data_IF_522635897927
#
_entry.id   IF_522635897927
#
_cell.length_a   1.000
_cell.length_b   1.000
_cell.length_c   1.000
_cell.angle_alpha   90.00
_cell.angle_beta   90.00
_cell.angle_gamma   90.00
#
_symmetry.space_group_name_H-M   'P 1'
#
loop_
_entity.id
_entity.type
_entity.pdbx_description
1 polymer ?
#
# COMPACT_ATOMS: atom_id res chain seq x y z
N UNK A 1 -13.41 -9.17 10.67
CA UNK A 1 -13.28 -8.39 9.14
C UNK A 1 -13.23 -6.83 9.74
N UNK A 2 -12.12 -6.50 10.15
CA UNK A 2 -11.53 -4.95 10.76
C UNK A 2 -12.21 -3.91 9.24
N UNK A 3 -13.08 -3.45 9.19
CA UNK A 3 -13.44 -2.01 9.04
C UNK A 3 -12.90 -0.77 8.72
N UNK A 4 -11.66 -1.16 8.66
CA UNK A 4 -10.98 -0.01 8.56
C UNK A 4 -11.13 0.42 6.52
N UNK A 5 -12.27 1.33 6.37
CA UNK A 5 -12.55 1.87 5.33
C UNK A 5 -11.91 3.42 5.73
N UNK A 6 -10.36 3.13 5.77
CA UNK A 6 -9.45 4.64 5.72
C UNK A 6 -9.35 4.91 3.89
N UNK A 7 -9.19 5.99 3.95
CA UNK A 7 -9.16 6.91 2.54
C UNK A 7 -7.45 6.08 2.88
N UNK A 8 -7.31 5.52 1.55
CA UNK A 8 -6.35 5.09 0.50
C UNK A 8 -5.31 6.48 0.18
N UNK A 9 -4.91 7.24 0.53
CA UNK A 9 -3.57 8.31 0.61
C UNK A 9 -2.55 7.96 0.30
N UNK A 10 -1.82 8.46 -1.00
CA UNK A 10 -0.60 8.07 -1.69
C UNK A 10 0.52 8.05 -0.19
N UNK A 11 0.02 8.68 0.84
CA UNK A 11 1.10 8.58 2.16
C UNK A 11 0.88 7.43 2.86
N UNK A 12 -0.24 6.89 2.91
CA UNK A 12 -0.35 5.59 3.46
C UNK A 12 0.14 4.34 2.47
N UNK A 13 -0.75 4.24 1.39
CA UNK A 13 -0.13 3.69 0.43
C UNK A 13 1.72 3.14 0.37
N UNK A 14 1.86 4.30 0.12
CA UNK A 14 3.11 4.36 0.47
C UNK A 14 4.06 3.55 1.38
N UNK A 15 3.85 4.05 3.06
CA UNK A 15 3.61 3.42 3.55
C UNK A 15 3.63 1.92 3.90
N UNK A 16 2.48 1.64 3.11
CA UNK A 16 1.45 0.26 3.33
C UNK A 16 2.99 -0.10 2.76
N UNK A 17 2.84 0.15 1.15
CA UNK A 17 3.88 -0.70 0.11
C UNK A 17 5.87 -0.92 0.68
N UNK A 18 5.86 -0.11 1.16
CA UNK A 18 7.10 -0.22 1.69
C UNK A 18 7.25 -1.49 3.24
N UNK A 19 6.94 -0.71 3.99
CA UNK A 19 6.87 -2.18 5.44
C UNK A 19 5.25 -2.34 5.37
N UNK A 20 4.94 -3.15 5.20
CA UNK A 20 2.81 -3.93 5.41
C UNK A 20 2.59 -4.46 7.13
N UNK A 21 4.02 -5.42 7.15
CA UNK A 21 3.57 -6.02 8.91
C UNK A 21 3.72 -4.97 9.53
N UNK A 22 4.55 -3.77 9.22
CA UNK A 22 4.72 -2.82 10.37
C UNK A 22 3.66 -2.04 10.18
N UNK A 23 3.07 -1.54 8.90
CA UNK A 23 1.58 -0.69 9.16
C UNK A 23 0.72 -1.06 9.52
N UNK A 24 0.58 -2.62 9.02
CA UNK A 24 -1.01 -3.27 9.91
C UNK A 24 -0.08 -4.44 10.58
N UNK A 25 -0.47 -4.52 11.70
CA UNK A 25 0.00 -5.77 12.47
C UNK A 25 -1.27 -6.81 12.29
N UNK A 26 -0.41 -8.04 12.07
CA UNK A 26 -1.38 -8.98 12.22
C UNK A 26 -2.06 -9.28 10.62
N UNK A 27 -1.50 -8.53 9.54
CA UNK A 27 -1.78 -8.89 8.38
C UNK A 27 -1.55 -9.87 7.81
N UNK A 28 -2.22 -10.83 7.03
CA UNK A 28 -2.13 -12.27 6.20
C UNK A 28 -1.58 -11.70 5.00
N UNK A 29 -0.74 -10.65 4.75
CA UNK A 29 0.18 -10.51 3.30
C UNK A 29 1.28 -10.48 3.55
N UNK A 30 1.55 -11.94 2.71
CA UNK A 30 2.72 -12.21 2.48
C UNK A 30 3.91 -11.57 1.77
N UNK A 31 3.77 -10.22 1.99
CA UNK A 31 4.25 -9.44 1.05
C UNK A 31 5.69 -8.56 2.24
N UNK A 32 6.40 -8.78 2.14
CA UNK A 32 8.02 -8.27 2.21
C UNK A 32 7.88 -6.61 2.07
N UNK A 33 7.70 -5.71 1.38
CA UNK A 33 7.68 -4.25 0.52
C UNK A 33 8.13 -4.06 -0.15
N UNK A 34 8.32 -2.78 -0.87
CA UNK A 34 8.67 -2.69 -2.18
C UNK A 34 10.52 -1.86 -1.27
N UNK A 35 11.92 -2.02 -1.70
CA UNK A 35 12.72 -1.15 -0.60
C UNK A 35 13.14 0.44 -1.59
N UNK A 36 12.88 0.25 -2.93
CA UNK A 36 12.66 1.67 -3.74
C UNK A 36 12.10 2.66 -4.18
N UNK A 37 11.70 3.72 -3.24
CA UNK A 37 10.98 4.74 -3.73
C UNK A 37 10.09 5.08 -4.85
N UNK A 38 11.07 4.82 -5.95
CA UNK A 38 11.19 5.16 -7.63
C UNK A 38 9.54 3.66 -7.85
N UNK A 39 9.73 2.25 -7.20
CA UNK A 39 9.27 1.42 -7.96
C UNK A 39 7.54 1.64 -6.97
N UNK A 40 7.52 1.67 -5.70
CA UNK A 40 6.93 2.31 -4.75
C UNK A 40 5.44 3.71 -6.01
N UNK A 41 6.16 4.62 -6.26
CA UNK A 41 5.30 5.52 -6.67
C UNK A 41 4.61 5.00 -8.21
N UNK A 42 5.68 3.96 -9.09
CA UNK A 42 4.96 3.51 -10.08
C UNK A 42 3.94 2.87 -10.11
N UNK A 43 3.89 1.87 -8.75
CA UNK A 43 2.74 0.83 -8.29
C UNK A 43 1.34 2.09 -7.98
N UNK A 44 1.47 2.64 -6.99
CA UNK A 44 0.88 4.07 -6.75
C UNK A 44 0.33 4.65 -8.46
N UNK A 45 1.14 5.24 -8.95
CA UNK A 45 0.32 5.51 -10.42
C UNK A 45 -0.44 3.94 -10.94
N UNK A 46 0.17 3.22 -11.71
CA UNK A 46 -0.99 1.95 -11.82
C UNK A 46 -1.92 1.97 -11.18
N UNK A 47 -2.30 1.80 -9.65
CA UNK A 47 -3.14 1.65 -8.77
C UNK A 47 -4.24 2.34 -9.06
N UNK A 48 -3.76 4.01 -9.21
CA UNK A 48 -4.81 5.70 -9.55
C UNK A 48 -5.63 5.29 -10.72
N UNK A 49 -4.70 4.66 -11.83
CA UNK A 49 -5.15 4.66 -13.19
C UNK A 49 -5.92 3.72 -13.32
N UNK A 50 -6.18 2.78 -12.92
CA UNK A 50 -6.82 0.93 -12.51
C UNK A 50 -7.89 0.75 -11.95
N UNK A 51 -7.97 1.81 -10.54
CA UNK A 51 -9.07 1.75 -9.56
C UNK A 51 -10.34 2.66 -10.35
N UNK A 52 -10.11 3.31 -10.94
CA UNK A 52 -11.41 3.82 -11.24
C UNK A 52 -11.98 3.83 -12.87
N UNK A 53 -12.43 2.32 -13.02
CA UNK A 53 -13.23 1.68 -13.84
C UNK A 53 -14.16 0.82 -14.00
#
# INVERSE_FOLDING_TARGET
MTSQGGSWDEKSLFLYLHKPTKYIPGTRMSFIGLPNAKDIADVIKFLKKNTNK
#
